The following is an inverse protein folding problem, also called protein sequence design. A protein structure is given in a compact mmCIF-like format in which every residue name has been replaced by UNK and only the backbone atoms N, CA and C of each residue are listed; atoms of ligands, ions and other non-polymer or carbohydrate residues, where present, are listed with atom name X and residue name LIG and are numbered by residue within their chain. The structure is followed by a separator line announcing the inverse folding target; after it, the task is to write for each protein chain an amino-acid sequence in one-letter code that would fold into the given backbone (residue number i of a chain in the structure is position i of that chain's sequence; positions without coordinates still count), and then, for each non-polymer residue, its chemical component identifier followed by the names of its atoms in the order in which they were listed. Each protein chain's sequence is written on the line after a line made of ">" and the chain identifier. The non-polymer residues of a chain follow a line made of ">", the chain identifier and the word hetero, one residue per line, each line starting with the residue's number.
data_IF_908711873651
#
_entry.id   IF_908711873651
#
_cell.length_a   1.000
_cell.length_b   1.000
_cell.length_c   1.000
_cell.angle_alpha   90.00
_cell.angle_beta   90.00
_cell.angle_gamma   90.00
#
_symmetry.space_group_name_H-M   'P 1'
#
loop_
_entity.id
_entity.type
_entity.pdbx_description
1 polymer ?
#
# COMPACT_ATOMS: atom_id res chain seq x y z
N UNK A 1 11.75 -10.37 23.91
CA UNK A 1 10.35 -10.55 23.69
C UNK A 1 9.86 -10.91 22.84
N UNK A 2 9.29 -11.97 22.01
CA UNK A 2 8.57 -11.94 20.85
C UNK A 2 6.93 -11.28 20.52
N UNK A 3 7.31 -10.26 19.64
CA UNK A 3 6.30 -9.40 19.10
C UNK A 3 5.37 -10.46 18.66
N UNK A 4 3.86 -10.36 19.04
CA UNK A 4 2.69 -11.06 18.80
C UNK A 4 2.61 -10.43 17.37
N UNK A 5 2.97 -11.59 16.72
CA UNK A 5 2.90 -11.72 15.44
C UNK A 5 1.58 -11.54 14.84
N UNK A 6 1.14 -10.48 14.41
CA UNK A 6 0.40 -9.72 13.80
C UNK A 6 -0.25 -10.65 12.76
N UNK A 7 -1.72 -11.77 12.49
CA UNK A 7 -1.82 -12.71 11.76
C UNK A 7 -2.03 -12.72 10.07
N UNK A 8 -2.35 -11.05 10.12
CA UNK A 8 -2.49 -10.31 8.62
C UNK A 8 -0.75 -9.97 8.14
N UNK A 9 -0.09 -9.40 9.23
CA UNK A 9 1.67 -8.92 8.19
C UNK A 9 2.26 -9.89 7.97
N UNK A 10 2.30 -11.26 7.91
CA UNK A 10 3.47 -12.15 6.94
C UNK A 10 2.67 -12.72 6.17
N UNK A 11 1.76 -12.39 5.26
CA UNK A 11 1.01 -12.60 4.12
C UNK A 11 2.05 -12.16 2.57
N UNK A 12 1.65 -13.37 2.32
CA UNK A 12 2.73 -13.03 0.66
C UNK A 12 2.28 -12.07 0.02
N UNK A 13 3.54 -11.04 -0.30
CA UNK A 13 3.18 -9.45 -1.48
C UNK A 13 2.50 -10.28 -2.34
N UNK A 14 2.68 -11.20 -3.33
CA UNK A 14 2.25 -11.63 -4.37
C UNK A 14 0.84 -12.01 -4.69
N UNK A 15 0.52 -12.27 -3.21
CA UNK A 15 -1.05 -12.74 -3.03
C UNK A 15 -1.98 -12.07 -2.93
N UNK A 16 -1.34 -10.69 -1.86
CA UNK A 16 -2.00 -8.94 -1.88
C UNK A 16 -2.06 -8.37 -3.63
N UNK A 17 -0.93 -8.68 -3.73
CA UNK A 17 -0.93 -7.79 -5.59
C UNK A 17 -1.96 -8.94 -6.07
N UNK A 18 -2.38 -10.15 -6.09
CA UNK A 18 -3.12 -10.43 -7.20
C UNK A 18 -4.74 -10.21 -6.34
N UNK A 19 -5.37 -9.99 -5.00
CA UNK A 19 -6.54 -9.59 -4.40
C UNK A 19 -6.90 -8.24 -4.77
N UNK A 20 -5.34 -6.89 -4.61
CA UNK A 20 -5.59 -5.97 -5.61
C UNK A 20 -6.27 -5.77 -6.59
N UNK A 21 -5.25 -6.72 -7.52
CA UNK A 21 -5.80 -6.70 -9.03
C UNK A 21 -7.40 -7.29 -9.45
N UNK A 22 -7.69 -8.40 -8.58
CA UNK A 22 -8.63 -9.19 -8.83
C UNK A 22 -9.80 -8.64 -8.25
N UNK A 23 -9.36 -7.53 -7.16
CA UNK A 23 -10.67 -6.66 -6.72
C UNK A 23 -10.64 -5.17 -7.56
N UNK A 24 -9.36 -5.04 -8.26
CA UNK A 24 -9.57 -3.72 -9.30
C UNK A 24 -10.68 -4.18 -10.66
N UNK A 25 -10.54 -5.90 -11.12
CA UNK A 25 -11.33 -5.81 -12.30
C UNK A 25 -12.66 -6.41 -12.06
N UNK A 26 -12.71 -7.24 -10.93
CA UNK A 26 -13.97 -7.67 -10.55
C UNK A 26 -14.74 -6.04 -10.68
N UNK A 27 -14.36 -5.16 -9.88
CA UNK A 27 -15.21 -3.91 -9.09
C UNK A 27 -15.84 -2.78 -10.31
N UNK A 28 -14.94 -3.29 -11.70
CA UNK A 28 -15.54 -2.21 -13.09
C UNK A 28 -17.21 -2.26 -13.34
N UNK A 29 -17.85 -3.77 -12.82
CA UNK A 29 -19.08 -4.12 -12.88
C UNK A 29 -20.00 -4.24 -12.19
N UNK A 30 -18.86 -4.13 -10.80
CA UNK A 30 -20.08 -4.25 -9.93
C UNK A 30 -21.26 -3.91 -9.66
N UNK A 31 -22.13 -4.35 -8.91
CA UNK A 31 -23.54 -3.97 -7.98
C UNK A 31 -22.78 -3.05 -6.97
N UNK A 32 -24.03 -2.34 -6.98
CA UNK A 32 -23.70 -1.33 -5.50
C UNK A 32 -24.20 -2.92 -4.37
N UNK A 33 -24.78 -3.96 -4.17
CA UNK A 33 -25.32 -4.99 -3.31
C UNK A 33 -24.05 -5.68 -2.94
N UNK A 34 -23.28 -6.18 -4.58
CA UNK A 34 -21.66 -6.81 -4.46
C UNK A 34 -20.74 -5.81 -3.46
N UNK A 35 -20.07 -5.06 -4.00
CA UNK A 35 -19.65 -3.54 -3.62
C UNK A 35 -19.75 -3.50 -2.06
N UNK A 36 -21.14 -2.87 -1.19
CA UNK A 36 -20.97 -3.09 -0.03
C UNK A 36 -20.46 -3.88 0.22
N UNK A 37 -21.16 -5.70 0.24
CA UNK A 37 -20.64 -6.94 0.54
C UNK A 37 -19.39 -7.38 0.82
N UNK A 38 -18.28 -6.25 -0.25
CA UNK A 38 -16.92 -6.42 -0.50
C UNK A 38 -16.14 -5.53 0.98
N UNK A 39 -16.93 -4.35 0.81
CA UNK A 39 -16.33 -3.45 1.56
C UNK A 39 -16.43 -4.13 2.94
N UNK A 40 -17.53 -4.47 3.30
CA UNK A 40 -17.72 -5.26 4.73
C UNK A 40 -16.99 -6.49 4.87
N UNK A 41 -16.70 -6.95 4.25
CA UNK A 41 -15.51 -8.49 4.14
C UNK A 41 -14.32 -8.05 4.65
N UNK A 42 -13.58 -6.25 3.73
CA UNK A 42 -12.22 -6.36 3.95
C UNK A 42 -12.54 -5.66 5.06
N UNK A 43 -13.64 -5.11 5.42
CA UNK A 43 -13.81 -4.30 6.87
C UNK A 43 -13.39 -5.25 8.17
N UNK A 44 -14.30 -6.07 8.26
CA UNK A 44 -14.13 -7.73 8.94
C UNK A 44 -13.26 -7.74 9.11
N UNK A 45 -11.96 -7.93 8.01
CA UNK A 45 -10.49 -8.38 8.05
C UNK A 45 -9.58 -7.64 8.33
N UNK A 46 -10.10 -6.21 8.23
CA UNK A 46 -9.61 -4.98 8.81
C UNK A 46 -9.44 -4.61 10.65
N UNK A 47 -10.55 -5.09 10.95
CA UNK A 47 -10.69 -5.65 12.49
C UNK A 47 -9.78 -6.19 12.92
N UNK A 48 -8.98 -7.37 12.02
CA UNK A 48 -7.63 -7.99 13.09
C UNK A 48 -7.01 -7.45 12.73
N UNK A 49 -6.55 -6.31 12.15
CA UNK A 49 -5.52 -5.14 12.28
C UNK A 49 -5.81 -3.69 13.07
N UNK A 50 -5.55 -3.47 13.68
CA UNK A 50 -6.03 -2.53 14.42
C UNK A 50 -5.23 -1.47 13.50
N UNK A 51 -4.41 -1.52 13.07
CA UNK A 51 -3.16 -0.69 12.05
C UNK A 51 -3.84 -0.56 10.78
N UNK A 52 -4.03 -1.51 10.21
CA UNK A 52 -4.71 -1.57 8.91
C UNK A 52 -6.07 -0.31 9.01
N UNK A 53 -7.23 -0.37 10.12
CA UNK A 53 -7.60 0.64 10.49
C UNK A 53 -7.62 1.83 10.68
N UNK A 54 -6.08 2.28 10.74
CA UNK A 54 -6.13 3.45 11.54
C UNK A 54 -5.27 4.19 9.93
N UNK A 55 -4.72 3.36 9.14
CA UNK A 55 -4.50 3.43 7.81
C UNK A 55 -5.20 3.92 6.88
N UNK A 56 -6.36 3.30 7.57
CA UNK A 56 -8.00 3.45 6.18
C UNK A 56 -8.59 4.44 6.54
N UNK A 57 -8.49 5.03 7.99
CA UNK A 57 -9.42 6.29 8.46
C UNK A 57 -8.94 7.73 7.93
N UNK A 58 -7.05 7.24 7.54
CA UNK A 58 -6.68 8.76 6.99
C UNK A 58 -6.83 8.33 5.46
N UNK A 59 -6.79 7.22 5.29
CA UNK A 59 -7.13 7.36 3.81
C UNK A 59 -8.09 7.75 3.42
N UNK A 60 -9.35 7.62 4.02
CA UNK A 60 -10.32 7.80 3.81
C UNK A 60 -11.12 9.00 3.91
N UNK A 61 -9.92 10.04 5.25
CA UNK A 61 -10.37 11.21 5.53
C UNK A 61 -9.53 12.39 3.97
N UNK A 62 -8.94 11.35 3.60
CA UNK A 62 -8.21 12.49 2.13
C UNK A 62 -9.05 12.47 1.22
N UNK A 63 -9.59 11.25 1.21
CA UNK A 63 -10.59 10.65 -0.02
C UNK A 63 -11.78 11.51 0.21
N UNK A 64 -12.56 11.98 1.34
CA UNK A 64 -13.91 12.60 1.23
C UNK A 64 -13.57 13.88 1.17
N UNK A 65 -12.40 14.44 1.62
CA UNK A 65 -12.82 16.18 0.81
C UNK A 65 -12.62 15.94 -1.19
N UNK A 66 -11.75 15.07 -1.75
CA UNK A 66 -12.04 14.81 -3.46
C UNK A 66 -13.77 14.27 -3.33
N UNK A 67 -14.31 13.25 -2.71
CA UNK A 67 -15.43 13.33 -2.46
C UNK A 67 -16.66 14.18 -2.48
N UNK A 68 -16.34 15.29 -1.65
CA UNK A 68 -17.24 16.37 -1.37
C UNK A 68 -17.03 17.40 -2.60
N UNK A 69 -16.00 17.14 -3.52
CA UNK A 69 -15.89 18.31 -4.65
C UNK A 69 -16.42 17.15 -5.58
N UNK A 70 -16.36 16.36 -6.05
CA UNK A 70 -16.81 15.47 -7.05
C UNK A 70 -18.43 15.40 -6.80
N UNK A 71 -19.12 15.49 -5.69
CA UNK A 71 -20.60 15.55 -5.14
C UNK A 71 -20.99 17.03 -5.81
N UNK A 72 -20.38 18.10 -5.65
CA UNK A 72 -20.74 19.35 -5.99
C UNK A 72 -20.70 19.49 -7.41
N UNK A 73 -19.49 19.08 -8.00
CA UNK A 73 -19.21 18.96 -9.59
C UNK A 73 -20.81 18.16 -9.93
N UNK A 74 -20.75 16.80 -9.93
CA UNK A 74 -21.57 15.84 -10.41
C UNK A 74 -23.25 16.51 -10.32
N UNK A 75 -23.61 17.27 -9.11
CA UNK A 75 -25.02 17.66 -8.70
C UNK A 75 -24.90 18.95 -9.96
N UNK A 76 -23.92 19.55 -10.13
CA UNK A 76 -23.96 20.83 -11.24
C UNK A 76 -24.09 20.71 -12.51
N UNK A 77 -23.67 18.89 -12.64
CA UNK A 77 -23.28 18.57 -14.34
C UNK A 77 -25.41 17.30 -14.29
N UNK A 78 -25.83 17.28 -13.31
CA UNK A 78 -27.21 16.69 -13.33
C UNK A 78 -26.81 15.44 -13.37
N UNK A 79 -25.80 15.05 -12.86
CA UNK A 79 -25.33 13.30 -12.59
C UNK A 79 -26.22 12.58 -11.69
N UNK A 80 -26.80 11.42 -12.29
CA UNK A 80 -27.78 10.77 -11.24
C UNK A 80 -27.37 10.26 -9.92
N UNK A 81 -28.09 9.94 -9.42
CA UNK A 81 -27.88 10.37 -7.72
C UNK A 81 -26.93 9.03 -7.19
N UNK A 82 -27.84 7.67 -7.91
CA UNK A 82 -27.40 6.66 -7.97
C UNK A 82 -25.81 5.99 -8.68
N UNK A 83 -25.59 6.65 -9.35
CA UNK A 83 -24.12 7.05 -10.35
C UNK A 83 -22.93 7.67 -9.57
N UNK A 84 -23.68 9.15 -8.91
CA UNK A 84 -22.55 9.34 -7.88
C UNK A 84 -22.20 8.50 -6.66
N UNK A 85 -23.13 7.60 -6.12
CA UNK A 85 -23.20 7.27 -5.14
C UNK A 85 -22.62 5.96 -5.09
N UNK A 86 -22.18 5.43 -6.28
CA UNK A 86 -21.82 4.28 -6.86
C UNK A 86 -20.19 4.08 -7.12
N UNK A 87 -19.99 5.64 -8.39
CA UNK A 87 -19.35 5.76 -8.06
C UNK A 87 -17.61 6.34 -6.73
N UNK A 88 -18.86 6.93 -5.62
CA UNK A 88 -17.69 7.14 -4.34
C UNK A 88 -17.95 5.50 -3.64
N UNK A 89 -19.04 4.70 -3.53
CA UNK A 89 -18.65 3.50 -3.11
C UNK A 89 -17.28 2.42 -3.88
N UNK A 90 -17.31 2.93 -5.15
CA UNK A 90 -16.21 1.53 -5.83
C UNK A 90 -14.81 2.56 -5.27
N UNK A 91 -14.75 3.75 -5.23
CA UNK A 91 -13.67 4.62 -4.59
C UNK A 91 -13.37 4.58 -3.21
N UNK A 92 -14.07 4.27 -2.37
CA UNK A 92 -13.75 4.20 -1.00
C UNK A 92 -13.57 2.33 -0.97
N UNK A 93 -14.24 1.70 -1.53
CA UNK A 93 -13.49 0.00 -2.01
C UNK A 93 -12.16 -0.09 -2.29
N UNK A 94 -11.61 0.58 -3.42
CA UNK A 94 -10.18 0.84 -3.29
C UNK A 94 -9.21 1.28 -2.71
N UNK A 95 -9.95 2.35 -2.08
CA UNK A 95 -8.96 2.95 -1.05
C UNK A 95 -8.67 1.79 -0.24
N UNK A 96 -10.24 0.91 0.51
CA UNK A 96 -9.65 -0.20 1.76
C UNK A 96 -8.97 -1.26 0.90
N UNK A 97 -9.09 -1.70 -0.13
CA UNK A 97 -8.03 -2.53 -1.18
C UNK A 97 -7.02 -2.49 -0.84
N UNK A 98 -6.47 -1.04 -1.41
CA UNK A 98 -5.10 -0.01 -1.46
C UNK A 98 -4.50 -0.29 0.03
N UNK A 99 -5.23 -0.10 1.33
CA UNK A 99 -4.30 -0.02 2.18
C UNK A 99 -3.93 -1.20 3.04
N UNK A 100 -5.10 -1.91 2.74
CA UNK A 100 -4.83 -3.58 3.02
C UNK A 100 -3.59 -3.93 2.42
N UNK A 101 -3.36 -4.06 1.06
CA UNK A 101 -2.34 -4.72 -0.01
C UNK A 101 -0.94 -3.78 0.87
N UNK A 102 -0.90 -2.38 1.10
CA UNK A 102 0.38 -1.76 1.19
C UNK A 102 0.59 -1.58 2.64
N UNK A 103 -0.13 -1.80 3.38
CA UNK A 103 -0.52 -1.21 5.17
C UNK A 103 0.94 -1.93 5.78
N UNK A 104 1.28 -3.17 5.39
CA UNK A 104 2.50 -3.87 5.45
C UNK A 104 3.39 -4.54 4.73
N UNK A 105 3.98 -3.04 4.12
CA UNK A 105 5.35 -3.69 3.21
C UNK A 105 6.04 -4.01 4.29
N UNK A 106 7.35 -4.79 4.70
CA UNK A 106 8.63 -4.68 4.95
C UNK A 106 9.23 -5.14 4.21
N UNK A 107 10.01 -3.82 3.48
CA UNK A 107 11.63 -3.86 2.62
C UNK A 107 12.15 -5.48 2.52
N UNK A 108 12.66 -6.58 3.78
CA UNK A 108 12.99 -7.60 3.38
C UNK A 108 12.36 -8.27 2.99
N UNK A 109 10.71 -8.61 3.31
CA UNK A 109 9.73 -9.61 2.59
C UNK A 109 9.08 -9.15 1.12
N UNK A 110 9.48 -7.54 0.71
CA UNK A 110 9.32 -7.68 -0.96
C UNK A 110 10.26 -8.28 -1.16
N UNK A 111 12.09 -8.44 -0.91
CA UNK A 111 12.83 -8.59 -1.89
C UNK A 111 12.78 -10.14 -1.61
N UNK A 112 12.23 -10.94 -0.27
CA UNK A 112 12.09 -12.28 -0.59
C UNK A 112 11.52 -12.53 -1.70
N UNK A 113 9.88 -12.00 -1.72
CA UNK A 113 8.75 -12.67 -2.54
C UNK A 113 9.19 -12.22 -4.38
N UNK A 114 10.18 -11.35 -4.24
CA UNK A 114 10.31 -10.52 -5.52
C UNK A 114 11.81 -11.67 -6.21
N UNK A 115 12.28 -12.60 -5.14
CA UNK A 115 13.51 -13.60 -5.48
C UNK A 115 13.50 -13.59 -6.77
N UNK A 116 12.25 -14.62 -7.67
CA UNK A 116 12.31 -15.05 -9.01
C UNK A 116 12.01 -13.55 -9.87
N UNK A 117 12.03 -12.65 -9.60
CA UNK A 117 12.07 -11.22 -10.42
C UNK A 117 13.79 -11.28 -10.60
N UNK A 118 14.38 -11.21 -9.32
CA UNK A 118 15.69 -10.55 -9.05
C UNK A 118 16.23 -11.60 -9.96
N UNK A 119 16.38 -12.92 -10.48
CA UNK A 119 17.12 -13.74 -10.94
C UNK A 119 17.03 -13.29 -12.69
N UNK A 120 15.63 -12.28 -13.07
CA UNK A 120 16.26 -11.58 -13.69
C UNK A 120 16.67 -10.12 -14.37
N UNK A 121 17.10 -10.06 -15.53
CA UNK A 121 18.22 -8.71 -15.38
C UNK A 121 17.00 -7.51 -15.22
N UNK A 122 16.13 -7.26 -15.72
CA UNK A 122 14.85 -6.07 -15.94
C UNK A 122 14.10 -6.77 -14.37
N UNK A 123 13.59 -7.21 -13.76
CA UNK A 123 13.32 -7.29 -12.65
C UNK A 123 14.14 -6.91 -11.54
N UNK A 124 15.09 -7.17 -11.73
CA UNK A 124 16.11 -6.98 -10.89
C UNK A 124 16.35 -5.31 -11.04
N UNK A 125 16.55 -4.41 -11.61
CA UNK A 125 16.45 -3.26 -11.82
C UNK A 125 15.33 -3.02 -11.41
N UNK A 126 13.74 -2.78 -11.76
CA UNK A 126 12.79 -2.69 -11.09
C UNK A 126 12.88 -2.88 -9.65
N UNK A 127 13.14 -3.96 -9.09
CA UNK A 127 13.50 -3.68 -7.76
C UNK A 127 14.28 -3.00 -7.15
N UNK A 128 15.48 -2.55 -7.62
CA UNK A 128 16.85 -1.84 -7.47
C UNK A 128 15.63 0.05 -7.34
N UNK A 129 15.42 0.13 -8.69
CA UNK A 129 14.58 1.32 -8.86
C UNK A 129 13.46 1.73 -7.66
N UNK A 130 12.50 0.78 -7.26
CA UNK A 130 11.71 1.13 -6.51
C UNK A 130 11.63 1.07 -4.96
N UNK A 131 13.61 0.08 -4.73
CA UNK A 131 13.62 -0.20 -3.26
C UNK A 131 14.62 1.22 -2.86
N UNK A 132 15.65 1.86 -4.10
CA UNK A 132 16.41 3.29 -3.86
C UNK A 132 15.26 4.72 -3.50
N UNK A 133 14.11 4.24 -4.51
CA UNK A 133 13.26 5.31 -4.38
C UNK A 133 12.37 5.23 -2.31
N UNK A 134 12.47 4.33 -2.44
CA UNK A 134 11.51 4.27 -0.50
C UNK A 134 12.51 4.65 0.26
N UNK A 135 13.89 4.56 0.07
CA UNK A 135 14.74 4.93 0.61
C UNK A 135 15.36 6.02 0.81
N UNK A 136 15.10 6.53 -0.46
CA UNK A 136 15.47 7.69 -0.77
C UNK A 136 14.04 8.92 -0.11
N UNK A 137 12.71 8.34 -0.25
CA UNK A 137 11.96 9.10 0.14
C UNK A 137 11.69 9.06 1.66
N UNK A 138 12.15 8.08 2.17
CA UNK A 138 12.33 7.51 3.50
C UNK A 138 13.38 8.81 4.29
N UNK A 139 14.63 8.87 3.92
CA UNK A 139 15.55 9.63 4.16
C UNK A 139 15.27 11.34 3.76
N UNK A 140 14.75 11.30 3.12
CA UNK A 140 13.99 13.18 2.84
C UNK A 140 13.44 13.45 3.88
N UNK A 141 12.20 12.66 4.13
CA UNK A 141 11.51 12.11 5.00
C UNK A 141 11.59 12.70 6.53
N UNK A 142 13.01 12.05 6.85
CA UNK A 142 13.25 12.06 8.14
C UNK A 142 14.48 13.46 8.16
N UNK A 143 14.70 13.77 7.47
CA UNK A 143 15.85 14.87 7.53
C UNK A 143 14.92 16.59 7.01
N UNK A 144 13.44 16.13 6.61
CA UNK A 144 12.70 17.18 6.28
C UNK A 144 11.76 17.53 7.71
N UNK A 145 11.51 16.46 8.22
CA UNK A 145 10.67 16.52 9.73
C UNK A 145 12.06 16.48 11.47
N UNK A 146 13.33 16.27 10.78
CA UNK A 146 14.10 16.75 11.93
C UNK A 146 13.78 17.85 12.80
N UNK A 147 13.34 18.27 14.02
CA UNK A 147 13.54 18.67 14.99
C UNK A 147 14.33 19.82 14.85
N UNK A 148 15.48 19.51 14.31
CA UNK A 148 16.25 20.38 14.06
C UNK A 148 16.56 21.69 13.15
N UNK A 149 15.41 21.26 12.56
CA UNK A 149 14.91 22.63 11.57
C UNK A 149 14.25 23.20 10.91
N UNK A 150 13.23 22.91 12.52
CA UNK A 150 11.57 23.76 12.69
C UNK A 150 11.65 25.34 12.39
N UNK A 151 12.83 26.08 12.52
CA UNK A 151 12.67 27.35 12.75
C UNK A 151 13.16 27.89 10.69
N UNK A 152 13.73 27.08 10.09
CA UNK A 152 13.75 27.48 8.27
C UNK A 152 12.44 27.51 7.37
N UNK A 153 12.58 28.55 6.95
CA UNK A 153 11.24 28.22 6.22
C UNK A 153 10.96 26.52 5.16
N UNK A 154 9.58 26.10 4.79
CA UNK A 154 9.98 25.09 4.27
C UNK A 154 10.72 24.68 2.95
N UNK A 155 10.47 25.85 1.95
CA UNK A 155 10.89 25.88 0.89
C UNK A 155 12.57 25.38 0.78
N UNK A 156 13.58 25.96 2.34
CA UNK A 156 14.66 25.75 2.13
C UNK A 156 14.97 25.09 2.93
N UNK A 157 14.13 24.18 4.03
CA UNK A 157 14.03 22.78 4.37
C UNK A 157 13.85 21.93 3.24
N UNK A 158 13.39 21.81 2.39
CA UNK A 158 12.83 21.09 0.97
C UNK A 158 14.03 21.16 0.32
N UNK A 159 14.73 22.30 -0.30
CA UNK A 159 16.46 21.79 -0.97
C UNK A 159 16.78 21.43 -0.08
N UNK A 160 17.40 21.71 1.22
CA UNK A 160 18.79 21.19 2.07
C UNK A 160 18.27 19.57 2.54
N UNK A 161 16.98 19.37 2.50
CA UNK A 161 16.91 17.84 2.78
C UNK A 161 17.22 17.11 1.34
N UNK A 162 16.71 17.79 0.50
CA UNK A 162 16.59 17.02 -1.21
C UNK A 162 18.61 16.95 -1.05
N UNK A 163 19.44 18.22 -1.15
CA UNK A 163 20.93 18.37 -0.81
C UNK A 163 21.56 17.34 -0.49
N UNK A 164 20.88 16.76 0.85
CA UNK A 164 21.69 16.13 2.06
C UNK A 164 21.14 14.48 1.33
N UNK A 165 19.97 14.17 0.77
CA UNK A 165 19.78 12.94 0.56
C UNK A 165 20.37 12.66 -0.84
N UNK A 166 20.76 13.48 -1.54
CA UNK A 166 21.25 13.49 -2.80
C UNK A 166 22.78 12.86 -2.21
N UNK A 167 23.57 13.80 -1.01
CA UNK A 167 24.70 13.17 -0.90
C UNK A 167 24.84 11.91 -0.19
N UNK A 168 23.63 11.74 0.34
CA UNK A 168 23.76 10.40 0.95
C UNK A 168 23.30 9.08 -0.42
N UNK A 169 22.62 9.48 -1.52
CA UNK A 169 22.63 8.50 -2.49
C UNK A 169 23.64 7.39 -2.61
N UNK A 170 24.69 7.82 -2.51
CA UNK A 170 25.73 6.78 -2.65
C UNK A 170 25.61 5.58 -1.73
N UNK A 171 25.73 6.34 -0.41
CA UNK A 171 25.48 5.45 0.88
C UNK A 171 24.01 4.31 0.76
N UNK A 172 23.18 4.63 0.24
CA UNK A 172 21.67 4.28 0.41
C UNK A 172 22.03 3.41 -0.92
N UNK A 173 22.98 3.75 -2.02
CA UNK A 173 23.17 2.62 -3.08
C UNK A 173 23.62 1.52 -2.55
N UNK A 174 24.94 1.76 -1.96
CA UNK A 174 26.09 0.94 -1.08
C UNK A 174 25.03 -0.22 -0.52
N UNK A 175 24.26 0.53 0.53
CA UNK A 175 23.32 -0.25 1.85
C UNK A 175 22.35 -0.79 0.79
N UNK A 176 21.97 -0.72 -0.21
CA UNK A 176 21.23 -1.64 -1.04
C UNK A 176 21.25 -2.82 -1.55
N UNK A 177 22.47 -2.57 -2.50
CA UNK A 177 23.54 -3.59 -2.54
C UNK A 177 24.04 -4.50 -2.02
N UNK A 178 24.84 -4.01 -0.64
CA UNK A 178 25.04 -4.55 0.72
C UNK A 178 24.04 -5.98 0.80
N UNK A 179 22.41 -5.60 0.94
CA UNK A 179 21.44 -5.91 1.75
C UNK A 179 20.69 -6.85 0.56
N UNK A 180 20.44 -6.64 -0.74
CA UNK A 180 21.01 -7.66 -2.13
C UNK A 180 21.79 -8.94 -2.24
N UNK A 181 23.33 -8.81 -1.73
CA UNK A 181 24.38 -9.13 -1.74
C UNK A 181 24.05 -10.52 -0.58
N UNK A 182 23.31 -10.22 0.40
CA UNK A 182 23.03 -11.14 1.75
C UNK A 182 22.39 -11.70 1.30
N UNK A 183 21.65 -12.78 0.72
CA UNK A 183 21.24 -14.16 1.10
C UNK A 183 20.50 -14.04 2.21
N UNK A 184 21.16 -14.15 3.09
CA UNK A 184 20.21 -14.89 4.57
C UNK A 184 19.68 -14.16 5.13
N UNK A 185 20.04 -12.22 5.04
CA UNK A 185 18.76 -11.22 5.39
C UNK A 185 17.46 -11.48 4.46
N UNK A 186 16.50 -12.30 3.80
CA UNK A 186 16.02 -12.29 3.24
C UNK A 186 15.49 -14.15 3.72
N UNK A 187 16.52 -14.96 3.85
CA UNK A 187 15.82 -16.23 4.46
C UNK A 187 15.01 -16.65 5.37
N UNK A 188 15.31 -15.86 6.53
CA UNK A 188 14.83 -15.71 7.65
C UNK A 188 13.33 -15.30 7.95
N UNK A 189 12.94 -14.55 6.65
CA UNK A 189 11.47 -13.97 6.30
C UNK A 189 10.88 -14.70 5.85
N UNK A 190 10.58 -15.81 6.40
CA UNK A 190 9.19 -16.92 5.65
C UNK A 190 7.62 -16.52 6.19
N UNK A 191 6.83 -16.34 5.10
CA UNK A 191 5.92 -15.95 5.11
C UNK A 191 4.74 -17.10 5.90
N UNK A 192 4.16 -16.58 7.08
CA UNK A 192 3.06 -17.23 7.57
C UNK A 192 1.87 -17.96 6.64
N UNK A 193 1.68 -18.79 7.25
CA UNK A 193 0.66 -19.95 6.18
C UNK A 193 -0.37 -18.88 5.39
N UNK A 194 -0.53 -18.78 4.00
CA UNK A 194 -1.26 -17.61 3.50
C UNK A 194 -2.77 -18.01 3.13
N UNK A 195 -3.36 -18.98 4.05
CA UNK A 195 -4.71 -19.37 4.44
C UNK A 195 -5.51 -18.04 4.58
N UNK A 196 -5.16 -17.15 5.17
CA UNK A 196 -5.87 -15.88 5.61
C UNK A 196 -6.12 -15.27 3.94
N UNK A 197 -5.33 -15.19 3.86
CA UNK A 197 -5.52 -13.96 2.56
C UNK A 197 -5.94 -14.94 1.18
N UNK A 198 -5.83 -16.18 1.07
CA UNK A 198 -6.44 -16.86 0.24
C UNK A 198 -8.04 -17.38 0.53
N UNK A 199 -8.79 -17.24 2.06
CA UNK A 199 -9.59 -17.28 2.48
C UNK A 199 -10.47 -16.22 2.23
N UNK A 200 -9.93 -15.20 1.94
CA UNK A 200 -10.24 -13.84 1.37
C UNK A 200 -10.18 -13.70 -0.04
N UNK A 201 -9.45 -13.62 -0.83
CA UNK A 201 -9.50 -14.15 -2.12
C UNK A 201 -10.76 -15.01 -3.01
N UNK A 202 -11.09 -16.03 -1.92
CA UNK A 202 -12.15 -17.05 -2.19
C UNK A 202 -13.17 -16.57 -1.81
N UNK A 203 -13.23 -16.01 -0.93
CA UNK A 203 -15.04 -14.98 -0.25
C UNK A 203 -15.13 -13.96 -1.29
N UNK A 204 -13.81 -13.00 -1.64
CA UNK A 204 -14.35 -12.08 -2.66
C UNK A 204 -14.82 -12.98 -4.02
N UNK A 205 -13.90 -13.79 -4.44
CA UNK A 205 -14.63 -14.54 -5.46
C UNK A 205 -15.55 -14.86 -5.75
N UNK A 206 -16.21 -15.52 -4.90
CA UNK A 206 -17.88 -15.75 -4.57
C UNK A 206 -18.58 -15.16 -4.50
N UNK A 207 -18.20 -13.94 -3.72
CA UNK A 207 -19.05 -13.01 -3.56
C UNK A 207 -19.03 -11.85 -4.64
N UNK A 208 -18.27 -12.40 -5.57
CA UNK A 208 -18.35 -11.43 -7.59
C UNK A 208 -19.31 -12.20 -8.56
N UNK A 209 -19.27 -13.91 -8.00
CA UNK A 209 -19.95 -14.24 -8.87
C UNK A 209 -21.34 -15.01 -8.55
N UNK A 210 -22.13 -14.64 -7.26
CA UNK A 210 -23.97 -14.18 -7.36
C UNK A 210 -24.06 -13.44 -7.21
#
# INVERSE_FOLDING_TARGET
>A
MKSTSQPLTDQHLMLRLLILLMALVGNLGASFRMLLMQIALFGLFSLLDLTSLKNLRRALRLIIIFLAAYWLFATILNTPFLSMTLFSLKLIFFAQVTVYTFSHLSMPRVLHDCRWLLKRSWGRGLVFYLAATVMFVNSLRSEFLSPRRKDVPATQRFVDASKASLEQGDHISQNLEAMMADPTLYQDATPAPALIGLALLTLMTFLGAI
#
